data_IF_443818538627
#
_entry.id   IF_443818538627
#
_cell.length_a   1.000
_cell.length_b   1.000
_cell.length_c   1.000
_cell.angle_alpha   90.00
_cell.angle_beta   90.00
_cell.angle_gamma   90.00
#
_symmetry.space_group_name_H-M   'P 1'
#
loop_
_entity.id
_entity.type
_entity.pdbx_description
1 polymer ?
2 polymer ?
3 polymer ?
4 non-polymer ?
5 non-polymer ?
6 water ?
#
loop_
_entity_poly.entity_id
_entity_poly.type
_entity_poly.pdbx_seq_one_letter_code
_entity_poly.pdbx_strand_id
2 'polydeoxyribonucleotide' '(DC)(DG)(DC)(DT)(DA)(DG)(DT)(DC)(DG)(DA)(DC)(DA)(DT)' ?
3 'polydeoxyribonucleotide' '(DA)(DC)(DG)(DA)(DC)(DT)(DA)(DG)(DC)(DG)' ?
#
# COMPACT_ATOMS: atom_id res chain seq x y z
N UNK A 2 -3.42 -6.60 0.72
CA UNK A 2 -3.12 -7.44 1.87
C UNK A 2 -3.25 -8.93 1.56
N UNK A 3 -2.15 -9.66 1.70
CA UNK A 3 -2.13 -11.08 1.37
C UNK A 3 -2.54 -11.94 2.56
N UNK A 4 -3.49 -12.85 2.34
CA UNK A 4 -4.08 -13.64 3.41
C UNK A 4 -3.16 -14.74 3.90
N UNK A 5 -2.77 -14.67 5.17
CA UNK A 5 -1.94 -15.69 5.79
C UNK A 5 -0.46 -15.45 5.62
N UNK A 6 -0.11 -14.28 5.11
CA UNK A 6 1.28 -13.96 4.81
C UNK A 6 2.09 -13.74 6.09
N UNK A 7 1.42 -13.28 7.14
CA UNK A 7 2.07 -13.04 8.42
C UNK A 7 2.58 -14.33 9.05
N UNK A 8 1.69 -15.30 9.20
CA UNK A 8 2.05 -16.59 9.80
C UNK A 8 3.10 -17.33 8.95
N UNK A 9 2.99 -17.20 7.64
CA UNK A 9 3.84 -17.96 6.72
C UNK A 9 5.31 -17.62 6.90
N UNK A 10 5.60 -16.35 7.18
CA UNK A 10 6.97 -15.89 7.37
C UNK A 10 7.18 -15.34 8.77
N UNK A 11 6.45 -15.91 9.73
CA UNK A 11 6.51 -15.49 11.13
C UNK A 11 7.93 -15.49 11.68
N UNK A 12 8.75 -16.39 11.16
CA UNK A 12 10.11 -16.58 11.63
C UNK A 12 11.05 -15.45 11.23
N UNK A 13 10.58 -14.57 10.35
CA UNK A 13 11.37 -13.42 9.91
C UNK A 13 10.87 -12.14 10.57
N UNK A 14 10.05 -12.30 11.59
CA UNK A 14 9.46 -11.17 12.30
C UNK A 14 9.90 -11.11 13.75
N UNK A 15 10.22 -9.91 14.25
CA UNK A 15 10.50 -9.75 15.66
C UNK A 15 9.75 -8.56 16.27
N UNK A 16 9.29 -8.70 17.51
CA UNK A 16 8.64 -7.61 18.25
C UNK A 16 9.64 -6.52 18.63
N UNK A 17 9.38 -5.29 18.20
CA UNK A 17 10.26 -4.18 18.51
C UNK A 17 9.51 -3.03 19.17
N UNK A 18 10.22 -1.94 19.38
CA UNK A 18 9.59 -0.68 19.76
C UNK A 18 10.14 0.43 18.86
N UNK A 19 9.35 1.47 18.62
CA UNK A 19 9.72 2.51 17.68
C UNK A 19 11.01 3.23 18.07
N UNK A 20 11.30 3.26 19.36
CA UNK A 20 12.49 3.97 19.84
C UNK A 20 13.77 3.38 19.26
N UNK A 21 13.65 2.21 18.65
CA UNK A 21 14.75 1.59 17.92
C UNK A 21 15.29 2.51 16.83
N UNK A 22 14.40 3.26 16.20
CA UNK A 22 14.78 4.15 15.12
C UNK A 22 14.92 5.60 15.58
N UNK A 23 15.26 5.79 16.85
CA UNK A 23 15.47 7.13 17.38
C UNK A 23 16.60 7.83 16.61
N UNK A 24 16.29 9.00 16.06
CA UNK A 24 17.25 9.74 15.26
C UNK A 24 17.14 9.40 13.79
N UNK A 25 16.43 8.31 13.49
CA UNK A 25 16.24 7.89 12.11
C UNK A 25 14.87 8.33 11.58
N UNK A 26 14.64 8.06 10.30
CA UNK A 26 13.44 8.53 9.62
C UNK A 26 12.57 7.37 9.14
N UNK A 27 11.29 7.41 9.48
CA UNK A 27 10.36 6.37 9.04
C UNK A 27 9.25 6.97 8.19
N UNK A 28 8.75 6.18 7.24
CA UNK A 28 7.66 6.61 6.38
C UNK A 28 6.38 5.85 6.73
N UNK A 29 5.26 6.56 6.78
CA UNK A 29 4.01 5.94 7.24
C UNK A 29 2.95 5.81 6.15
N UNK A 30 2.34 4.63 6.08
CA UNK A 30 1.18 4.40 5.22
C UNK A 30 -0.07 4.95 5.91
N UNK A 31 -0.26 6.26 5.79
CA UNK A 31 -1.22 7.00 6.60
C UNK A 31 -2.68 6.60 6.37
N UNK A 32 -3.00 6.16 5.17
CA UNK A 32 -4.37 5.75 4.85
C UNK A 32 -4.88 4.65 5.78
N UNK A 33 -3.97 3.84 6.30
CA UNK A 33 -4.30 2.82 7.28
C UNK A 33 -4.78 3.44 8.59
N UNK A 34 -4.01 4.40 9.09
CA UNK A 34 -4.37 5.12 10.30
C UNK A 34 -5.67 5.87 10.14
N UNK A 35 -5.86 6.44 8.95
CA UNK A 35 -7.09 7.14 8.62
C UNK A 35 -8.28 6.20 8.67
N UNK A 36 -8.15 5.05 8.02
CA UNK A 36 -9.22 4.06 8.01
C UNK A 36 -9.51 3.55 9.42
N UNK A 37 -8.47 3.48 10.25
CA UNK A 37 -8.63 3.00 11.62
C UNK A 37 -9.28 4.05 12.50
N UNK A 38 -9.05 5.31 12.18
CA UNK A 38 -9.56 6.41 13.00
C UNK A 38 -10.96 6.83 12.62
N UNK A 39 -11.32 6.65 11.35
CA UNK A 39 -12.63 7.03 10.84
C UNK A 39 -13.72 6.15 11.44
N UNK A 40 -13.32 5.01 11.99
CA UNK A 40 -14.25 4.07 12.61
C UNK A 40 -15.00 4.71 13.78
N UNK A 41 -14.30 5.53 14.55
CA UNK A 41 -14.88 6.17 15.73
C UNK A 41 -15.89 7.26 15.37
N UNK A 42 -15.97 7.57 14.08
CA UNK A 42 -16.91 8.59 13.60
C UNK A 42 -17.47 8.23 12.23
N UNK A 43 -17.81 6.95 12.06
CA UNK A 43 -18.32 6.44 10.79
C UNK A 43 -19.73 6.96 10.51
N UNK A 44 -20.49 7.21 11.56
CA UNK A 44 -21.86 7.69 11.43
C UNK A 44 -21.90 9.06 10.77
N UNK A 45 -21.15 10.00 11.32
CA UNK A 45 -21.09 11.37 10.81
C UNK A 45 -20.58 11.39 9.36
N UNK A 46 -19.62 10.53 9.06
CA UNK A 46 -19.03 10.45 7.73
C UNK A 46 -19.99 9.86 6.72
N UNK A 47 -20.82 8.93 7.16
CA UNK A 47 -21.80 8.30 6.28
C UNK A 47 -22.98 9.23 6.03
N UNK A 48 -23.39 9.96 7.05
CA UNK A 48 -24.52 10.87 6.94
C UNK A 48 -24.10 12.26 6.46
N UNK A 49 -22.81 12.43 6.16
CA UNK A 49 -22.30 13.68 5.64
C UNK A 49 -22.21 14.79 6.68
N UNK A 50 -22.17 14.40 7.95
CA UNK A 50 -22.02 15.36 9.04
C UNK A 50 -20.54 15.68 9.30
N UNK A 51 -20.22 16.97 9.50
CA UNK A 51 -18.85 17.43 9.73
C UNK A 51 -18.21 16.82 10.98
N UNK A 52 -17.07 16.17 10.81
CA UNK A 52 -16.35 15.56 11.92
C UNK A 52 -14.85 15.78 11.76
N UNK A 53 -14.12 15.70 12.87
CA UNK A 53 -12.70 16.03 12.87
C UNK A 53 -11.90 15.14 13.83
N UNK A 54 -12.36 13.91 14.03
CA UNK A 54 -11.74 13.02 15.00
C UNK A 54 -10.56 12.23 14.42
N UNK A 55 -10.70 11.79 13.17
CA UNK A 55 -9.66 10.98 12.52
C UNK A 55 -8.34 11.74 12.45
N UNK A 56 -8.43 13.06 12.28
CA UNK A 56 -7.25 13.92 12.27
C UNK A 56 -6.49 13.79 13.57
N UNK A 57 -7.22 13.89 14.69
CA UNK A 57 -6.62 13.71 16.00
C UNK A 57 -6.06 12.31 16.18
N UNK A 58 -6.78 11.32 15.67
CA UNK A 58 -6.34 9.93 15.77
C UNK A 58 -5.02 9.70 15.03
N UNK A 59 -4.79 10.47 13.98
CA UNK A 59 -3.51 10.39 13.28
C UNK A 59 -2.44 11.18 14.02
N UNK A 60 -2.84 12.34 14.54
CA UNK A 60 -1.91 13.24 15.21
C UNK A 60 -1.39 12.71 16.54
N UNK A 61 -2.09 11.76 17.13
CA UNK A 61 -1.61 11.15 18.37
C UNK A 61 -0.49 10.15 18.08
N UNK A 62 -0.64 9.37 17.01
CA UNK A 62 0.42 8.48 16.56
C UNK A 62 1.63 9.30 16.13
N UNK A 63 1.36 10.38 15.40
CA UNK A 63 2.40 11.31 14.99
C UNK A 63 3.16 11.87 16.20
N UNK A 64 2.40 12.32 17.20
CA UNK A 64 3.00 12.84 18.42
C UNK A 64 3.79 11.79 19.17
N UNK A 65 3.36 10.53 19.06
CA UNK A 65 4.07 9.45 19.71
C UNK A 65 5.43 9.21 19.05
N UNK A 66 5.42 9.05 17.72
CA UNK A 66 6.66 8.90 16.97
C UNK A 66 7.60 10.07 17.20
N UNK A 67 7.05 11.28 17.21
CA UNK A 67 7.84 12.48 17.47
C UNK A 67 8.44 12.46 18.86
N UNK A 68 7.65 11.99 19.83
CA UNK A 68 8.07 11.96 21.22
C UNK A 68 9.23 10.99 21.42
N UNK A 69 9.16 9.84 20.75
CA UNK A 69 10.24 8.86 20.85
C UNK A 69 11.43 9.22 19.96
N UNK A 70 11.41 10.43 19.41
CA UNK A 70 12.54 10.95 18.66
C UNK A 70 12.66 10.44 17.24
N UNK A 71 11.53 10.21 16.58
CA UNK A 71 11.54 9.74 15.19
C UNK A 71 11.12 10.86 14.25
N UNK A 72 11.72 10.92 13.07
CA UNK A 72 11.23 11.82 12.04
C UNK A 72 10.32 11.04 11.09
N UNK A 73 9.01 11.33 11.16
CA UNK A 73 8.04 10.63 10.33
C UNK A 73 7.74 11.33 9.01
N UNK A 74 7.47 10.54 7.99
CA UNK A 74 7.01 11.05 6.70
C UNK A 74 5.69 10.38 6.37
N UNK A 75 4.64 11.18 6.23
CA UNK A 75 3.31 10.61 5.98
C UNK A 75 3.04 10.52 4.49
N UNK A 76 2.79 9.30 4.01
CA UNK A 76 2.52 9.08 2.59
C UNK A 76 1.05 8.72 2.37
N UNK A 77 0.47 9.30 1.33
CA UNK A 77 -0.96 9.14 1.05
C UNK A 77 -1.20 8.54 -0.34
N UNK A 78 -2.26 7.74 -0.44
CA UNK A 78 -2.70 7.23 -1.73
C UNK A 78 -3.14 8.38 -2.63
N UNK A 79 -2.88 8.24 -3.93
CA UNK A 79 -3.25 9.28 -4.88
C UNK A 79 -4.21 8.79 -5.95
N UNK A 80 -3.79 8.91 -7.20
CA UNK A 80 -4.62 8.52 -8.33
C UNK A 80 -4.81 7.01 -8.36
N UNK A 81 -6.00 6.58 -8.78
CA UNK A 81 -6.31 5.15 -8.84
C UNK A 81 -5.55 4.47 -9.96
N UNK A 82 -4.91 3.36 -9.63
CA UNK A 82 -4.11 2.60 -10.59
C UNK A 82 -5.01 1.76 -11.50
N UNK A 83 -4.76 1.82 -12.81
CA UNK A 83 -5.56 1.07 -13.81
C UNK A 83 -5.44 -0.44 -13.64
N UNK A 84 -4.28 -0.93 -13.19
CA UNK A 84 -4.08 -2.35 -12.97
C UNK A 84 -4.90 -2.83 -11.78
N UNK A 85 -5.26 -1.90 -10.91
CA UNK A 85 -6.00 -2.21 -9.71
C UNK A 85 -7.48 -1.85 -9.87
N UNK A 86 -7.88 -1.58 -11.11
CA UNK A 86 -9.22 -1.08 -11.42
C UNK A 86 -10.32 -2.05 -10.98
N UNK A 87 -10.08 -3.34 -11.14
CA UNK A 87 -11.07 -4.36 -10.81
C UNK A 87 -11.32 -4.43 -9.30
N UNK A 88 -10.24 -4.57 -8.54
CA UNK A 88 -10.33 -4.66 -7.09
C UNK A 88 -10.93 -3.39 -6.50
N UNK A 89 -10.45 -2.24 -6.94
CA UNK A 89 -10.97 -0.96 -6.49
C UNK A 89 -12.44 -0.79 -6.83
N UNK A 90 -12.84 -1.30 -8.00
CA UNK A 90 -14.24 -1.27 -8.39
C UNK A 90 -15.08 -2.12 -7.44
N UNK A 91 -14.53 -3.28 -7.07
CA UNK A 91 -15.19 -4.18 -6.13
C UNK A 91 -15.39 -3.49 -4.77
N UNK A 92 -14.33 -2.83 -4.29
CA UNK A 92 -14.40 -2.11 -3.02
C UNK A 92 -15.43 -0.99 -3.10
N UNK A 93 -15.46 -0.31 -4.24
CA UNK A 93 -16.42 0.76 -4.48
C UNK A 93 -17.86 0.24 -4.36
N UNK A 94 -18.14 -0.85 -5.07
CA UNK A 94 -19.47 -1.44 -5.08
C UNK A 94 -19.89 -1.96 -3.70
N UNK A 95 -18.94 -2.52 -2.96
CA UNK A 95 -19.23 -2.98 -1.61
C UNK A 95 -19.51 -1.81 -0.68
N UNK A 96 -18.75 -0.73 -0.84
CA UNK A 96 -18.97 0.49 -0.08
C UNK A 96 -20.37 1.05 -0.33
N UNK A 97 -20.75 1.14 -1.61
CA UNK A 97 -22.07 1.64 -1.98
C UNK A 97 -23.17 0.73 -1.42
N UNK A 98 -22.91 -0.58 -1.47
CA UNK A 98 -23.87 -1.57 -0.99
C UNK A 98 -24.13 -1.43 0.50
N UNK A 99 -23.06 -1.37 1.29
CA UNK A 99 -23.21 -1.19 2.74
C UNK A 99 -23.81 0.17 3.07
N UNK A 100 -23.41 1.19 2.32
CA UNK A 100 -23.93 2.54 2.50
C UNK A 100 -25.45 2.55 2.36
N UNK A 101 -25.95 2.00 1.27
CA UNK A 101 -27.38 1.93 1.04
C UNK A 101 -28.08 1.08 2.10
N UNK A 102 -27.54 -0.13 2.30
CA UNK A 102 -28.11 -1.11 3.23
C UNK A 102 -28.30 -0.53 4.62
N UNK A 103 -27.38 0.34 5.04
CA UNK A 103 -27.54 1.02 6.31
C UNK A 103 -28.47 2.21 6.20
N UNK A 104 -28.07 3.18 5.39
CA UNK A 104 -28.73 4.48 5.25
C UNK A 104 -30.25 4.39 5.05
N UNK A 105 -30.70 3.41 4.27
CA UNK A 105 -32.13 3.29 4.03
C UNK A 105 -32.81 2.20 4.85
N UNK A 106 -32.31 0.97 4.75
CA UNK A 106 -32.98 -0.17 5.37
C UNK A 106 -32.73 -0.30 6.87
N UNK A 107 -31.88 0.56 7.44
CA UNK A 107 -31.60 0.46 8.88
C UNK A 107 -31.99 1.73 9.64
N UNK A 108 -32.41 2.75 8.92
CA UNK A 108 -32.86 3.99 9.54
C UNK A 108 -34.28 3.84 10.05
N UNK A 109 -35.01 2.88 9.50
CA UNK A 109 -36.40 2.63 9.88
C UNK A 109 -36.57 1.25 10.52
N UNK A 110 -35.66 0.33 10.21
CA UNK A 110 -35.69 -1.00 10.78
C UNK A 110 -35.06 -1.04 12.16
N UNK A 111 -33.79 -1.46 12.20
CA UNK A 111 -33.04 -1.51 13.45
C UNK A 111 -31.80 -0.63 13.35
N UNK A 112 -31.58 0.17 14.39
CA UNK A 112 -30.50 1.16 14.38
C UNK A 112 -29.16 0.58 14.83
N UNK A 113 -29.20 -0.61 15.41
CA UNK A 113 -27.99 -1.26 15.94
C UNK A 113 -27.03 -1.69 14.82
N UNK A 114 -27.60 -2.05 13.68
CA UNK A 114 -26.80 -2.52 12.55
C UNK A 114 -26.33 -1.34 11.69
N UNK A 115 -26.91 -0.17 11.93
CA UNK A 115 -26.61 1.02 11.14
C UNK A 115 -25.14 1.40 11.20
N UNK A 116 -24.58 1.41 12.40
CA UNK A 116 -23.17 1.74 12.59
C UNK A 116 -22.26 0.69 11.97
N UNK A 117 -22.70 -0.56 12.04
CA UNK A 117 -21.93 -1.67 11.48
C UNK A 117 -21.87 -1.59 9.95
N UNK A 118 -22.98 -1.23 9.34
CA UNK A 118 -23.01 -1.07 7.88
C UNK A 118 -22.30 0.21 7.46
N UNK A 119 -22.34 1.24 8.30
CA UNK A 119 -21.65 2.49 8.05
C UNK A 119 -20.14 2.31 8.09
N UNK A 120 -19.68 1.45 8.99
CA UNK A 120 -18.26 1.21 9.15
C UNK A 120 -17.71 0.35 8.02
N UNK A 121 -18.59 -0.38 7.35
CA UNK A 121 -18.20 -1.19 6.21
C UNK A 121 -18.34 -0.41 4.90
N UNK A 122 -18.59 0.89 5.02
CA UNK A 122 -18.76 1.74 3.85
C UNK A 122 -17.90 3.01 3.94
N UNK A 123 -16.80 2.91 4.68
CA UNK A 123 -15.91 4.05 4.86
C UNK A 123 -15.05 4.28 3.63
N UNK A 124 -15.10 5.49 3.10
CA UNK A 124 -14.31 5.84 1.92
C UNK A 124 -13.39 7.01 2.20
N UNK A 125 -12.10 6.73 2.32
CA UNK A 125 -11.11 7.76 2.64
C UNK A 125 -10.91 8.71 1.46
N UNK A 126 -11.49 9.90 1.59
CA UNK A 126 -11.38 10.92 0.55
C UNK A 126 -10.05 11.66 0.68
N UNK A 127 -9.70 12.44 -0.31
CA UNK A 127 -8.47 13.20 -0.24
C UNK A 127 -8.67 14.44 0.61
N UNK A 128 -9.91 14.80 0.81
CA UNK A 128 -10.22 15.98 1.63
C UNK A 128 -9.79 15.73 3.07
N UNK A 129 -10.23 14.60 3.62
CA UNK A 129 -9.84 14.18 4.96
C UNK A 129 -8.32 14.08 5.06
N UNK A 130 -7.74 13.45 4.04
CA UNK A 130 -6.29 13.34 3.93
C UNK A 130 -5.65 14.72 3.99
N UNK A 131 -6.32 15.71 3.41
CA UNK A 131 -5.78 17.06 3.38
C UNK A 131 -5.93 17.73 4.75
N UNK A 132 -6.96 17.34 5.50
CA UNK A 132 -7.09 17.80 6.88
C UNK A 132 -5.89 17.32 7.68
N UNK A 133 -5.62 16.02 7.58
CA UNK A 133 -4.47 15.42 8.25
C UNK A 133 -3.17 16.09 7.81
N UNK A 134 -3.04 16.36 6.52
CA UNK A 134 -1.85 17.02 5.99
C UNK A 134 -1.67 18.41 6.60
N UNK A 135 -2.74 19.21 6.59
CA UNK A 135 -2.71 20.54 7.20
C UNK A 135 -2.22 20.46 8.64
N UNK A 136 -2.78 19.51 9.39
CA UNK A 136 -2.39 19.33 10.79
C UNK A 136 -0.91 19.01 10.93
N UNK A 137 -0.47 17.93 10.29
CA UNK A 137 0.91 17.48 10.36
C UNK A 137 1.90 18.58 9.96
N UNK A 138 1.59 19.30 8.88
CA UNK A 138 2.43 20.38 8.42
C UNK A 138 2.48 21.51 9.45
N UNK A 139 1.35 21.80 10.06
CA UNK A 139 1.30 22.84 11.08
C UNK A 139 2.15 22.44 12.28
N UNK A 140 2.27 21.14 12.52
CA UNK A 140 3.15 20.65 13.59
C UNK A 140 4.56 20.30 13.06
N UNK A 141 4.85 20.69 11.82
CA UNK A 141 6.19 20.59 11.28
C UNK A 141 6.57 19.22 10.75
N UNK A 142 5.58 18.44 10.33
CA UNK A 142 5.82 17.08 9.82
C UNK A 142 5.66 17.02 8.31
N UNK A 143 6.70 16.51 7.64
CA UNK A 143 6.68 16.39 6.18
C UNK A 143 5.58 15.45 5.70
N UNK A 144 5.05 15.74 4.51
CA UNK A 144 4.04 14.90 3.90
C UNK A 144 4.36 14.62 2.44
N UNK A 145 3.68 13.63 1.87
CA UNK A 145 3.87 13.25 0.48
C UNK A 145 2.66 12.47 -0.01
N UNK A 146 2.05 12.93 -1.09
CA UNK A 146 0.96 12.19 -1.70
C UNK A 146 1.47 11.47 -2.94
N UNK A 147 1.50 10.14 -2.87
CA UNK A 147 1.95 9.32 -3.99
C UNK A 147 1.15 9.62 -5.25
N UNK A 148 1.83 9.60 -6.40
CA UNK A 148 1.14 9.75 -7.68
C UNK A 148 0.04 8.70 -7.82
N UNK A 149 0.30 7.51 -7.29
CA UNK A 149 -0.70 6.45 -7.27
C UNK A 149 -0.73 5.75 -5.91
N UNK A 150 -0.42 4.46 -5.89
CA UNK A 150 -0.55 3.67 -4.68
C UNK A 150 0.59 3.94 -3.70
N UNK A 151 0.24 4.22 -2.44
CA UNK A 151 1.22 4.58 -1.42
C UNK A 151 2.22 3.47 -1.18
N UNK A 152 1.82 2.23 -1.47
CA UNK A 152 2.70 1.07 -1.36
C UNK A 152 4.00 1.31 -2.12
N UNK A 153 3.87 1.65 -3.40
CA UNK A 153 5.01 1.89 -4.27
C UNK A 153 5.86 3.08 -3.80
N UNK A 154 5.20 4.14 -3.37
CA UNK A 154 5.90 5.32 -2.89
C UNK A 154 6.77 4.99 -1.67
N UNK A 155 6.15 4.37 -0.67
CA UNK A 155 6.85 3.95 0.54
C UNK A 155 8.01 3.02 0.23
N UNK A 156 7.72 1.98 -0.56
CA UNK A 156 8.75 1.05 -1.00
C UNK A 156 9.92 1.79 -1.63
N UNK A 157 9.62 2.79 -2.45
CA UNK A 157 10.67 3.61 -3.04
C UNK A 157 11.49 4.32 -1.98
N UNK A 158 10.80 5.01 -1.07
CA UNK A 158 11.48 5.80 -0.04
C UNK A 158 12.41 4.93 0.80
N UNK A 159 12.02 3.68 1.02
CA UNK A 159 12.86 2.74 1.76
C UNK A 159 14.03 2.24 0.93
N UNK A 160 13.76 1.88 -0.32
CA UNK A 160 14.80 1.35 -1.20
C UNK A 160 15.78 2.44 -1.62
N UNK A 161 15.34 3.69 -1.57
CA UNK A 161 16.18 4.81 -1.99
C UNK A 161 17.08 5.29 -0.87
N UNK A 162 16.75 4.92 0.37
CA UNK A 162 17.55 5.29 1.52
C UNK A 162 17.04 6.50 2.26
N UNK A 163 15.92 7.05 1.79
CA UNK A 163 15.32 8.22 2.43
C UNK A 163 14.75 7.85 3.80
N UNK A 164 14.14 6.66 3.88
CA UNK A 164 13.67 6.14 5.17
C UNK A 164 14.25 4.74 5.42
N UNK A 165 14.40 4.39 6.69
CA UNK A 165 15.00 3.11 7.08
C UNK A 165 13.93 2.07 7.38
N UNK A 166 12.74 2.54 7.74
CA UNK A 166 11.64 1.65 8.06
C UNK A 166 10.33 2.23 7.56
N UNK A 167 9.31 1.37 7.43
CA UNK A 167 8.00 1.79 6.97
C UNK A 167 6.91 1.26 7.89
N UNK A 168 6.10 2.18 8.41
CA UNK A 168 5.00 1.79 9.29
C UNK A 168 3.70 1.62 8.51
N UNK A 169 3.16 0.40 8.53
CA UNK A 169 1.94 0.12 7.79
C UNK A 169 1.16 -1.06 8.38
N UNK A 170 0.00 -1.32 7.82
CA UNK A 170 -0.81 -2.47 8.19
C UNK A 170 -1.06 -3.33 6.96
N UNK A 171 -0.47 -2.92 5.84
CA UNK A 171 -0.63 -3.63 4.58
C UNK A 171 0.60 -4.47 4.27
N UNK A 172 0.41 -5.79 4.18
CA UNK A 172 1.52 -6.71 3.97
C UNK A 172 2.06 -6.67 2.55
N UNK A 173 1.40 -5.93 1.66
CA UNK A 173 1.81 -5.85 0.27
C UNK A 173 3.20 -5.23 0.12
N UNK A 174 3.61 -4.46 1.12
CA UNK A 174 4.86 -3.72 1.10
C UNK A 174 6.07 -4.65 0.92
N UNK A 175 5.95 -5.88 1.39
CA UNK A 175 7.03 -6.84 1.26
C UNK A 175 7.24 -7.25 -0.19
N UNK A 176 6.15 -7.50 -0.90
CA UNK A 176 6.21 -7.87 -2.30
C UNK A 176 6.84 -6.76 -3.15
N UNK A 177 6.81 -5.53 -2.64
CA UNK A 177 7.41 -4.40 -3.33
C UNK A 177 8.92 -4.32 -3.09
N UNK A 178 9.40 -5.09 -2.11
CA UNK A 178 10.83 -5.17 -1.86
C UNK A 178 11.34 -4.24 -0.78
N UNK A 179 10.50 -3.93 0.19
CA UNK A 179 10.90 -3.09 1.32
C UNK A 179 11.91 -3.79 2.20
N UNK A 180 12.89 -3.04 2.70
CA UNK A 180 13.90 -3.61 3.58
C UNK A 180 13.30 -3.97 4.94
N UNK A 181 12.68 -2.98 5.59
CA UNK A 181 12.09 -3.18 6.90
C UNK A 181 10.64 -2.68 6.95
N UNK A 182 9.74 -3.52 7.46
CA UNK A 182 8.34 -3.16 7.55
C UNK A 182 7.78 -3.37 8.95
N UNK A 183 7.34 -2.30 9.59
CA UNK A 183 6.77 -2.39 10.92
C UNK A 183 5.25 -2.53 10.87
N UNK A 184 4.75 -3.69 11.27
CA UNK A 184 3.32 -3.98 11.20
C UNK A 184 2.66 -4.00 12.56
N UNK A 185 1.34 -3.94 12.56
CA UNK A 185 0.52 -4.12 13.76
C UNK A 185 0.95 -3.25 14.94
N UNK A 186 1.38 -2.02 14.66
CA UNK A 186 1.86 -1.14 15.71
C UNK A 186 0.72 -0.52 16.51
N UNK A 187 0.85 -0.51 17.83
CA UNK A 187 -0.19 0.04 18.70
C UNK A 187 0.10 1.49 19.08
N UNK A 188 -0.77 2.01 19.94
CA UNK A 188 -0.74 3.42 20.35
C UNK A 188 0.58 3.85 20.99
N UNK A 189 1.23 2.91 21.69
CA UNK A 189 2.39 3.24 22.51
C UNK A 189 3.72 3.01 21.79
N UNK A 190 3.69 2.27 20.69
CA UNK A 190 4.89 2.08 19.88
C UNK A 190 5.39 0.65 19.81
N UNK A 191 4.55 -0.31 20.16
CA UNK A 191 4.92 -1.72 20.09
C UNK A 191 4.35 -2.39 18.84
N UNK A 192 5.25 -2.85 17.97
CA UNK A 192 4.83 -3.46 16.72
C UNK A 192 5.72 -4.60 16.27
N UNK A 193 5.39 -5.18 15.11
CA UNK A 193 6.15 -6.28 14.55
C UNK A 193 7.02 -5.83 13.38
N UNK A 194 8.33 -5.84 13.56
CA UNK A 194 9.23 -5.51 12.48
C UNK A 194 9.51 -6.72 11.61
N UNK A 195 9.68 -6.50 10.31
CA UNK A 195 10.05 -7.57 9.40
C UNK A 195 11.19 -7.15 8.50
N UNK A 196 12.38 -7.66 8.78
CA UNK A 196 13.54 -7.37 7.96
C UNK A 196 13.53 -8.29 6.75
N UNK A 197 13.85 -7.72 5.59
CA UNK A 197 13.90 -8.49 4.36
C UNK A 197 15.02 -9.54 4.40
N UNK A 198 16.17 -9.14 4.92
CA UNK A 198 17.34 -10.02 4.97
C UNK A 198 17.09 -11.26 5.82
N UNK A 199 16.17 -11.13 6.77
CA UNK A 199 15.82 -12.22 7.67
C UNK A 199 14.84 -13.20 7.04
N UNK A 200 14.40 -12.93 5.81
CA UNK A 200 13.44 -13.81 5.14
C UNK A 200 14.00 -15.21 4.93
N UNK A 201 15.34 -15.30 4.87
CA UNK A 201 16.00 -16.57 4.73
C UNK A 201 15.84 -17.48 5.94
N UNK A 202 15.36 -16.93 7.05
CA UNK A 202 15.16 -17.69 8.28
C UNK A 202 13.80 -18.39 8.32
N UNK A 203 13.18 -18.59 7.17
CA UNK A 203 11.85 -19.19 7.11
C UNK A 203 11.88 -20.58 6.50
N UNK A 204 11.56 -21.59 7.30
CA UNK A 204 11.56 -22.99 6.86
C UNK A 204 10.67 -23.20 5.64
N UNK A 205 9.43 -22.74 5.73
CA UNK A 205 8.43 -23.00 4.71
C UNK A 205 8.79 -22.40 3.36
N UNK A 206 9.51 -21.28 3.38
CA UNK A 206 9.88 -20.58 2.14
C UNK A 206 10.84 -21.40 1.28
N UNK A 207 11.95 -21.84 1.88
CA UNK A 207 12.96 -22.55 1.12
C UNK A 207 13.88 -21.56 0.40
N UNK A 208 14.02 -21.73 -0.91
CA UNK A 208 14.89 -20.85 -1.68
C UNK A 208 14.10 -19.66 -2.24
N UNK A 209 12.85 -19.52 -1.79
CA UNK A 209 12.00 -18.41 -2.19
C UNK A 209 12.18 -17.25 -1.23
N UNK A 210 13.43 -16.85 -1.01
CA UNK A 210 13.73 -15.74 -0.13
C UNK A 210 14.29 -14.56 -0.91
N UNK A 211 14.53 -14.77 -2.22
CA UNK A 211 15.00 -13.71 -3.09
C UNK A 211 13.85 -12.79 -3.48
N UNK A 212 14.17 -11.55 -3.84
CA UNK A 212 13.14 -10.55 -4.14
C UNK A 212 12.21 -11.00 -5.27
N UNK A 213 12.80 -11.44 -6.38
CA UNK A 213 12.03 -11.86 -7.53
C UNK A 213 11.09 -13.03 -7.22
N UNK A 214 11.63 -14.07 -6.60
CA UNK A 214 10.85 -15.27 -6.30
C UNK A 214 9.75 -14.97 -5.28
N UNK A 215 10.07 -14.21 -4.25
CA UNK A 215 9.09 -13.82 -3.24
C UNK A 215 7.97 -13.02 -3.88
N UNK A 216 8.34 -12.15 -4.82
CA UNK A 216 7.37 -11.36 -5.57
C UNK A 216 6.43 -12.27 -6.37
N UNK A 217 7.02 -13.23 -7.07
CA UNK A 217 6.24 -14.19 -7.85
C UNK A 217 5.24 -14.90 -6.96
N UNK A 218 5.72 -15.36 -5.82
CA UNK A 218 4.90 -16.06 -4.84
C UNK A 218 3.71 -15.21 -4.42
N UNK A 219 3.98 -13.96 -4.07
CA UNK A 219 2.92 -13.04 -3.66
C UNK A 219 1.90 -12.85 -4.76
N UNK A 220 2.37 -12.67 -5.99
CA UNK A 220 1.47 -12.47 -7.12
C UNK A 220 0.56 -13.67 -7.34
N UNK A 221 1.14 -14.84 -7.55
CA UNK A 221 0.31 -15.98 -7.93
C UNK A 221 -0.41 -16.59 -6.73
N UNK A 222 -0.15 -16.06 -5.53
CA UNK A 222 -0.93 -16.46 -4.36
C UNK A 222 -2.27 -15.73 -4.35
N UNK A 223 -2.31 -14.59 -5.02
CA UNK A 223 -3.50 -13.76 -5.04
C UNK A 223 -3.20 -12.37 -4.50
N UNK A 224 -3.37 -11.36 -5.35
CA UNK A 224 -3.10 -9.98 -4.95
C UNK A 224 -4.16 -9.02 -5.46
N UNK A 225 -3.82 -7.73 -5.48
CA UNK A 225 -4.75 -6.67 -5.86
C UNK A 225 -4.63 -6.28 -7.33
N UNK A 226 -3.67 -6.87 -8.03
CA UNK A 226 -3.49 -6.61 -9.44
C UNK A 226 -3.89 -7.84 -10.25
N UNK A 227 -4.07 -8.96 -9.55
CA UNK A 227 -4.42 -10.22 -10.18
C UNK A 227 -4.92 -11.23 -9.15
N UNK A 228 -6.13 -11.74 -9.35
CA UNK A 228 -6.66 -12.78 -8.49
C UNK A 228 -5.93 -14.09 -8.73
N UNK A 229 -5.84 -14.92 -7.70
CA UNK A 229 -5.19 -16.22 -7.81
C UNK A 229 -6.09 -17.20 -8.55
N UNK A 230 -5.50 -18.32 -8.98
CA UNK A 230 -6.29 -19.40 -9.54
C UNK A 230 -7.06 -20.06 -8.42
N UNK A 231 -8.23 -20.61 -8.74
CA UNK A 231 -9.07 -21.22 -7.72
C UNK A 231 -8.41 -22.46 -7.14
N UNK A 232 -8.21 -22.46 -5.82
CA UNK A 232 -7.60 -23.58 -5.14
C UNK A 232 -6.13 -23.38 -4.86
N UNK A 233 -5.60 -22.21 -5.23
CA UNK A 233 -4.19 -21.91 -5.02
C UNK A 233 -4.01 -20.73 -4.08
N UNK A 234 -3.49 -21.03 -2.89
CA UNK A 234 -3.19 -20.00 -1.91
C UNK A 234 -1.70 -19.82 -1.75
N UNK A 235 -1.26 -19.47 -0.55
CA UNK A 235 0.14 -19.17 -0.29
C UNK A 235 1.03 -20.42 -0.38
N UNK A 236 0.60 -21.48 0.31
CA UNK A 236 1.39 -22.70 0.42
C UNK A 236 1.74 -23.30 -0.94
N UNK A 237 0.74 -23.48 -1.79
CA UNK A 237 0.96 -24.07 -3.11
C UNK A 237 1.73 -23.12 -4.02
N UNK A 238 1.53 -21.82 -3.81
CA UNK A 238 2.27 -20.80 -4.54
C UNK A 238 3.76 -20.96 -4.24
N UNK A 239 4.06 -21.21 -2.98
CA UNK A 239 5.43 -21.40 -2.54
C UNK A 239 6.00 -22.72 -3.06
N UNK A 240 5.19 -23.78 -2.98
CA UNK A 240 5.64 -25.10 -3.40
C UNK A 240 6.01 -25.13 -4.87
N UNK A 241 5.19 -24.48 -5.69
CA UNK A 241 5.47 -24.41 -7.13
C UNK A 241 6.85 -23.81 -7.40
N UNK A 242 7.18 -22.73 -6.70
CA UNK A 242 8.46 -22.07 -6.91
C UNK A 242 9.61 -22.88 -6.35
N UNK A 243 9.39 -23.54 -5.20
CA UNK A 243 10.41 -24.40 -4.62
C UNK A 243 10.79 -25.53 -5.56
N UNK A 244 9.79 -26.14 -6.19
CA UNK A 244 10.03 -27.27 -7.08
C UNK A 244 10.50 -26.86 -8.48
N UNK A 245 10.45 -25.55 -8.76
CA UNK A 245 10.79 -25.05 -10.10
C UNK A 245 12.29 -24.96 -10.33
N UNK A 246 12.79 -25.79 -11.26
CA UNK A 246 14.19 -25.77 -11.65
C UNK A 246 14.45 -24.84 -12.81
N UNK A 247 13.37 -24.28 -13.37
CA UNK A 247 13.49 -23.42 -14.54
C UNK A 247 13.42 -21.95 -14.17
N UNK A 248 14.42 -21.16 -14.61
CA UNK A 248 14.50 -19.72 -14.38
C UNK A 248 13.29 -18.95 -14.94
N UNK A 249 12.88 -19.28 -16.16
CA UNK A 249 11.76 -18.62 -16.81
C UNK A 249 10.47 -18.90 -16.03
N UNK A 250 9.75 -17.84 -15.70
CA UNK A 250 8.54 -17.96 -14.90
C UNK A 250 7.34 -18.45 -15.72
N UNK A 251 7.30 -18.07 -17.00
CA UNK A 251 6.20 -18.43 -17.89
C UNK A 251 6.01 -19.95 -18.01
N UNK A 252 7.11 -20.66 -18.29
CA UNK A 252 7.05 -22.11 -18.45
C UNK A 252 6.59 -22.78 -17.16
N UNK A 253 7.00 -22.22 -16.03
CA UNK A 253 6.59 -22.71 -14.72
C UNK A 253 5.09 -22.56 -14.55
N UNK A 254 4.59 -21.36 -14.82
CA UNK A 254 3.16 -21.07 -14.72
C UNK A 254 2.35 -21.97 -15.65
N UNK A 255 2.93 -22.33 -16.79
CA UNK A 255 2.28 -23.27 -17.70
C UNK A 255 2.25 -24.69 -17.12
N UNK A 256 3.35 -25.11 -16.49
CA UNK A 256 3.42 -26.47 -15.94
C UNK A 256 2.96 -26.55 -14.48
N UNK A 257 2.26 -25.51 -14.02
CA UNK A 257 1.75 -25.47 -12.66
C UNK A 257 0.80 -26.62 -12.35
N UNK A 258 0.14 -27.15 -13.38
CA UNK A 258 -0.75 -28.29 -13.22
C UNK A 258 0.04 -29.55 -12.94
N UNK A 259 1.25 -29.62 -13.51
CA UNK A 259 2.11 -30.77 -13.35
C UNK A 259 2.83 -30.73 -12.00
N UNK A 260 3.23 -29.54 -11.56
CA UNK A 260 3.97 -29.41 -10.31
C UNK A 260 3.16 -29.77 -9.07
N UNK A 261 1.87 -29.45 -9.06
CA UNK A 261 1.03 -29.63 -7.87
C UNK A 261 0.14 -30.86 -7.93
N UNK A 262 0.20 -31.58 -9.05
CA UNK A 262 -0.71 -32.70 -9.30
C UNK A 262 -2.17 -32.28 -9.14
N UNK A 263 -2.51 -31.13 -9.71
CA UNK A 263 -3.89 -30.63 -9.72
C UNK A 263 -4.39 -30.47 -11.16
N UNK A 264 -5.70 -30.50 -11.33
CA UNK A 264 -6.30 -30.24 -12.64
C UNK A 264 -6.42 -28.74 -12.92
N UNK A 265 -5.33 -28.13 -13.39
CA UNK A 265 -5.32 -26.70 -13.64
C UNK A 265 -5.10 -26.37 -15.11
N UNK A 266 -6.14 -25.85 -15.75
CA UNK A 266 -6.03 -25.36 -17.11
C UNK A 266 -5.76 -23.85 -17.09
N UNK A 267 -4.50 -23.48 -17.20
CA UNK A 267 -4.09 -22.08 -17.10
C UNK A 267 -4.38 -21.30 -18.38
N UNK A 268 -5.20 -20.25 -18.28
CA UNK A 268 -5.55 -19.39 -19.42
C UNK A 268 -4.44 -18.41 -19.78
N UNK A 269 -4.55 -17.79 -20.95
CA UNK A 269 -3.53 -16.83 -21.40
C UNK A 269 -3.70 -15.49 -20.71
N UNK A 270 -4.94 -15.20 -20.31
CA UNK A 270 -5.24 -13.96 -19.59
C UNK A 270 -4.55 -13.96 -18.23
N UNK A 271 -4.33 -15.14 -17.68
CA UNK A 271 -3.62 -15.25 -16.41
C UNK A 271 -2.12 -15.11 -16.62
N UNK A 272 -1.64 -15.52 -17.80
CA UNK A 272 -0.23 -15.36 -18.13
C UNK A 272 0.11 -13.89 -18.30
N UNK A 273 -0.57 -13.23 -19.24
CA UNK A 273 -0.33 -11.82 -19.48
C UNK A 273 -0.73 -10.98 -18.27
N UNK A 274 -1.71 -11.46 -17.52
CA UNK A 274 -2.09 -10.83 -16.27
C UNK A 274 -0.97 -10.91 -15.26
N UNK A 275 -0.27 -12.04 -15.27
CA UNK A 275 0.87 -12.24 -14.38
C UNK A 275 1.99 -11.28 -14.76
N UNK A 276 2.30 -11.21 -16.04
CA UNK A 276 3.31 -10.27 -16.53
C UNK A 276 2.95 -8.84 -16.11
N UNK A 277 1.68 -8.49 -16.28
CA UNK A 277 1.18 -7.18 -15.87
C UNK A 277 1.39 -6.93 -14.38
N UNK A 278 1.05 -7.90 -13.55
CA UNK A 278 1.20 -7.78 -12.11
C UNK A 278 2.66 -7.60 -11.71
N UNK A 279 3.53 -8.38 -12.35
CA UNK A 279 4.97 -8.30 -12.12
C UNK A 279 5.52 -6.93 -12.47
N UNK A 280 5.13 -6.45 -13.66
CA UNK A 280 5.54 -5.12 -14.11
C UNK A 280 4.97 -4.02 -13.22
N UNK A 281 3.82 -4.29 -12.60
CA UNK A 281 3.22 -3.33 -11.71
C UNK A 281 4.03 -3.24 -10.42
N UNK A 282 4.37 -4.40 -9.85
CA UNK A 282 5.21 -4.43 -8.65
C UNK A 282 6.61 -3.87 -8.91
N UNK A 283 7.09 -3.99 -10.15
CA UNK A 283 8.44 -3.55 -10.48
C UNK A 283 8.53 -2.06 -10.83
N UNK A 284 7.69 -1.60 -11.74
CA UNK A 284 7.86 -0.28 -12.33
C UNK A 284 6.68 0.68 -12.16
N UNK A 285 5.92 0.52 -11.07
CA UNK A 285 4.83 1.44 -10.80
C UNK A 285 5.38 2.83 -10.51
N UNK A 286 4.75 3.85 -11.09
CA UNK A 286 5.27 5.21 -11.01
C UNK A 286 5.23 5.77 -9.59
N UNK A 287 6.38 6.30 -9.16
CA UNK A 287 6.48 6.95 -7.86
C UNK A 287 7.02 8.35 -8.06
N UNK A 288 7.07 9.12 -6.99
CA UNK A 288 7.55 10.48 -7.07
C UNK A 288 8.91 10.62 -6.39
N UNK A 289 9.86 11.22 -7.10
CA UNK A 289 11.17 11.50 -6.54
C UNK A 289 11.15 12.87 -5.86
N UNK A 290 11.18 12.90 -4.53
CA UNK A 290 11.07 14.16 -3.78
C UNK A 290 12.27 15.06 -3.97
N UNK A 291 13.42 14.47 -4.28
CA UNK A 291 14.65 15.23 -4.45
C UNK A 291 14.70 15.94 -5.80
N UNK A 292 14.57 15.16 -6.86
CA UNK A 292 14.66 15.68 -8.23
C UNK A 292 13.34 16.25 -8.72
N UNK A 293 12.28 16.04 -7.95
CA UNK A 293 10.91 16.43 -8.34
C UNK A 293 10.53 15.82 -9.68
N UNK A 294 10.67 14.50 -9.81
CA UNK A 294 10.40 13.82 -11.07
C UNK A 294 9.62 12.52 -10.86
N UNK A 295 8.75 12.21 -11.81
CA UNK A 295 7.96 10.99 -11.76
C UNK A 295 8.72 9.81 -12.36
N UNK A 296 9.14 8.87 -11.52
CA UNK A 296 9.98 7.76 -11.95
C UNK A 296 9.37 6.40 -11.64
N UNK A 297 9.79 5.36 -12.38
CA UNK A 297 9.41 3.98 -12.02
C UNK A 297 10.07 3.54 -10.73
N UNK A 298 9.41 2.65 -9.98
CA UNK A 298 9.92 2.15 -8.71
C UNK A 298 11.34 1.60 -8.85
N UNK A 299 11.52 0.71 -9.81
CA UNK A 299 12.83 0.25 -10.21
C UNK A 299 13.12 0.69 -11.64
N UNK A 300 14.39 0.90 -11.96
CA UNK A 300 14.79 1.26 -13.31
C UNK A 300 14.36 0.18 -14.29
N UNK A 301 13.89 0.58 -15.46
CA UNK A 301 13.39 -0.37 -16.46
C UNK A 301 14.48 -1.34 -16.90
N UNK A 302 14.14 -2.63 -16.91
CA UNK A 302 15.07 -3.66 -17.36
C UNK A 302 15.09 -3.75 -18.87
N UNK A 303 15.82 -4.74 -19.40
CA UNK A 303 15.99 -4.86 -20.85
C UNK A 303 14.81 -5.55 -21.54
N UNK A 304 14.00 -6.26 -20.75
CA UNK A 304 12.90 -7.04 -21.32
C UNK A 304 11.54 -6.38 -21.11
N UNK A 305 11.51 -5.06 -21.08
CA UNK A 305 10.27 -4.35 -20.84
C UNK A 305 10.18 -3.04 -21.63
N UNK A 306 9.13 -2.92 -22.43
CA UNK A 306 8.88 -1.71 -23.22
C UNK A 306 7.96 -0.77 -22.45
N UNK A 307 8.48 0.39 -22.03
CA UNK A 307 7.79 1.36 -21.18
C UNK A 307 6.47 1.88 -21.76
N UNK A 308 6.35 1.87 -23.09
CA UNK A 308 5.14 2.35 -23.74
C UNK A 308 3.94 1.42 -23.53
N UNK A 309 4.22 0.21 -23.08
CA UNK A 309 3.17 -0.79 -22.87
C UNK A 309 2.73 -0.87 -21.40
N UNK A 310 3.38 -0.08 -20.54
CA UNK A 310 3.10 -0.14 -19.10
C UNK A 310 2.08 0.90 -18.66
N UNK A 311 1.05 1.10 -19.48
CA UNK A 311 -0.02 2.04 -19.17
C UNK A 311 -0.70 1.70 -17.85
N UNK A 312 -0.83 0.41 -17.57
CA UNK A 312 -1.48 -0.05 -16.35
C UNK A 312 -0.65 0.24 -15.11
N UNK A 313 0.65 0.47 -15.30
CA UNK A 313 1.56 0.69 -14.18
C UNK A 313 1.54 2.14 -13.73
N UNK A 314 0.72 2.94 -14.39
CA UNK A 314 0.61 4.35 -14.06
C UNK A 314 0.97 5.22 -15.25
N UNK A 315 0.18 6.28 -15.45
CA UNK A 315 0.37 7.21 -16.54
C UNK A 315 1.35 8.31 -16.16
N UNK A 316 2.23 8.69 -17.08
CA UNK A 316 3.09 9.84 -16.88
C UNK A 316 2.31 11.15 -17.02
N UNK A 317 2.50 12.05 -16.07
CA UNK A 317 2.01 13.42 -16.19
C UNK A 317 3.21 14.35 -16.12
N UNK A 318 2.99 15.63 -16.39
CA UNK A 318 4.09 16.60 -16.35
C UNK A 318 4.66 16.70 -14.95
N UNK A 319 5.96 16.99 -14.86
CA UNK A 319 6.65 17.03 -13.57
C UNK A 319 6.06 18.06 -12.62
N UNK A 320 5.56 19.16 -13.17
CA UNK A 320 4.95 20.21 -12.36
C UNK A 320 3.63 19.74 -11.75
N UNK A 321 2.83 19.06 -12.56
CA UNK A 321 1.57 18.51 -12.09
C UNK A 321 1.82 17.46 -11.02
N UNK A 322 2.83 16.62 -11.26
CA UNK A 322 3.21 15.59 -10.30
C UNK A 322 3.64 16.21 -8.99
N UNK A 323 4.44 17.27 -9.07
CA UNK A 323 4.90 17.98 -7.88
C UNK A 323 3.73 18.57 -7.10
N UNK A 324 2.76 19.14 -7.82
CA UNK A 324 1.60 19.73 -7.17
C UNK A 324 0.71 18.68 -6.51
N UNK A 325 0.60 17.51 -7.14
CA UNK A 325 -0.15 16.41 -6.57
C UNK A 325 0.55 15.93 -5.30
N UNK A 326 1.87 15.81 -5.37
CA UNK A 326 2.67 15.32 -4.27
C UNK A 326 2.60 16.24 -3.04
N UNK A 327 2.40 17.53 -3.28
CA UNK A 327 2.31 18.49 -2.19
C UNK A 327 0.92 18.53 -1.57
N UNK A 328 -0.02 17.82 -2.20
CA UNK A 328 -1.38 17.77 -1.72
C UNK A 328 -2.19 19.00 -2.11
N UNK A 329 -1.57 19.88 -2.88
CA UNK A 329 -2.24 21.09 -3.37
C UNK A 329 -3.33 20.78 -4.38
N UNK A 330 -3.10 19.75 -5.18
CA UNK A 330 -4.04 19.35 -6.21
C UNK A 330 -4.85 18.14 -5.76
N UNK A 331 -6.17 18.28 -5.79
CA UNK A 331 -7.07 17.22 -5.35
C UNK A 331 -7.04 16.05 -6.35
N UNK A 332 -6.93 14.84 -5.82
CA UNK A 332 -6.84 13.65 -6.66
C UNK A 332 -8.14 13.37 -7.40
N UNK A 333 -9.24 13.51 -6.71
CA UNK A 333 -10.55 13.14 -7.25
C UNK A 333 -11.05 14.12 -8.31
N UNK A 334 -10.84 15.42 -8.09
CA UNK A 334 -11.43 16.46 -8.93
C UNK A 334 -10.41 17.25 -9.74
N UNK A 335 -9.12 17.05 -9.44
CA UNK A 335 -8.00 17.68 -10.14
C UNK A 335 -8.00 19.21 -10.05
N UNK A 336 -8.50 19.75 -8.94
CA UNK A 336 -8.47 21.19 -8.72
C UNK A 336 -7.45 21.58 -7.66
N UNK A 337 -6.97 22.82 -7.74
CA UNK A 337 -6.02 23.34 -6.75
C UNK A 337 -6.72 23.70 -5.46
N UNK A 338 -6.81 22.74 -4.54
CA UNK A 338 -7.48 22.98 -3.26
C UNK A 338 -6.60 23.80 -2.32
N UNK A 339 -5.31 23.91 -2.66
CA UNK A 339 -4.36 24.66 -1.84
C UNK A 339 -3.20 25.17 -2.69
N UNK A 340 -2.42 26.07 -2.11
CA UNK A 340 -1.32 26.70 -2.84
C UNK A 340 -0.01 26.63 -2.06
N UNK A 341 0.12 25.61 -1.23
CA UNK A 341 1.31 25.43 -0.40
C UNK A 341 2.57 25.24 -1.25
N UNK A 342 3.63 25.95 -0.89
CA UNK A 342 4.92 25.82 -1.57
C UNK A 342 6.05 25.63 -0.56
N UNK A 343 6.83 24.56 -0.74
CA UNK A 343 7.89 24.17 0.20
C UNK A 343 9.13 25.06 0.12
N UNK A 344 9.34 25.70 -1.01
CA UNK A 344 10.50 26.57 -1.19
C UNK A 344 10.35 27.85 -0.36
N UNK A 345 9.15 28.40 -0.32
CA UNK A 345 8.86 29.54 0.54
C UNK A 345 8.24 29.05 1.85
N UNK A 346 8.01 29.97 2.78
CA UNK A 346 7.43 29.65 4.09
C UNK A 346 8.26 28.61 4.83
N UNK A 353 15.98 20.76 6.78
CA UNK A 353 16.33 19.50 6.15
C UNK A 353 15.08 18.74 5.70
N UNK A 354 14.21 19.42 4.95
CA UNK A 354 12.97 18.83 4.47
C UNK A 354 13.21 17.82 3.36
N UNK A 355 12.13 17.21 2.86
CA UNK A 355 12.22 16.26 1.76
C UNK A 355 12.69 16.94 0.48
N UNK A 356 12.11 18.11 0.20
CA UNK A 356 12.41 18.84 -1.02
C UNK A 356 13.50 19.89 -0.76
N UNK A 357 14.58 19.81 -1.54
CA UNK A 357 15.72 20.71 -1.40
C UNK A 357 16.28 20.72 0.02
#
# INVERSE_FOLDING_TARGET
MGIQGLLQFIKEASEPIHVRKYKGQVVAVDTYCWLHKGAIACAEKLAKGEPTDRYVGFCMKFVNMLLSHGIKPILVFDGCTLPSKKEVERSRRERRQANLLKGKQLLREGKVSEARECFTRSINITHAMAHKVIKAARSQGVDCLVAPYEADAQLAYLNKAGIVQAIITEDSDLLAFGCKKVILKMDQFGNGLEIDQARLGMCRQLGDVFTEEKFRYMCILSGCDYLSSLRGIGLAKACKVLRLANNPDIVKVIKKIGHYLKMNITVPEDYINGFIRANNTFLYQLVFDPIKRKLIPLNAYEDDVDPETLSYAGQYVDDSIALQIALGNKDINTFEQIDDYNPDTAMPAHSRENLYFQ
#
